data_IF_362131190015
#
_entry.id   IF_362131190015
#
_cell.length_a   1.000
_cell.length_b   1.000
_cell.length_c   1.000
_cell.angle_alpha   90.00
_cell.angle_beta   90.00
_cell.angle_gamma   90.00
#
_symmetry.space_group_name_H-M   'P 1'
#
loop_
_entity.id
_entity.type
_entity.pdbx_description
1 polymer ?
#
# COMPACT_ATOMS: atom_id res chain seq x y z
N UNK A 1 -1.82 24.44 -2.29
CA UNK A 1 -0.63 24.39 -3.20
C UNK A 1 -1.17 23.05 -3.50
N UNK A 2 -1.85 23.50 -5.10
CA UNK A 2 -1.85 22.17 -6.02
C UNK A 2 -0.78 21.64 -6.76
N UNK A 3 -0.64 20.13 -6.93
CA UNK A 3 0.54 19.80 -7.99
C UNK A 3 -0.37 18.73 -9.10
N UNK A 4 -0.07 19.70 -10.05
CA UNK A 4 -1.37 19.42 -11.33
C UNK A 4 -0.50 17.91 -11.89
N UNK A 5 0.40 17.78 -11.99
CA UNK A 5 1.80 16.92 -12.79
C UNK A 5 1.46 15.56 -12.37
N UNK A 6 0.65 15.63 -10.82
CA UNK A 6 0.84 14.15 -9.97
C UNK A 6 -0.65 14.02 -9.38
N UNK A 7 -0.78 12.17 -9.87
CA UNK A 7 -1.78 11.39 -9.88
C UNK A 7 -2.09 10.82 -8.20
N UNK A 8 -2.24 11.11 -7.42
CA UNK A 8 -2.38 9.92 -6.37
C UNK A 8 -3.58 8.91 -6.66
N UNK A 9 -2.93 7.65 -6.52
CA UNK A 9 -3.46 6.21 -6.13
C UNK A 9 -3.31 5.74 -5.20
N UNK A 10 -4.71 5.85 -4.24
CA UNK A 10 -4.96 5.20 -2.83
C UNK A 10 -5.98 3.74 -3.14
N UNK A 11 -4.64 2.90 -2.69
CA UNK A 11 -4.98 1.47 -2.96
C UNK A 11 -6.24 1.06 -1.42
N UNK A 12 -7.18 0.42 -1.71
CA UNK A 12 -8.21 0.45 -0.71
C UNK A 12 -8.65 -0.80 0.25
N UNK A 13 -8.45 -1.06 0.66
CA UNK A 13 -8.90 -2.72 1.36
C UNK A 13 -10.07 -2.30 2.23
N UNK A 14 -11.07 -1.28 2.30
CA UNK A 14 -12.37 -1.15 2.53
C UNK A 14 -12.95 0.72 2.38
N UNK A 15 -13.79 0.78 2.86
CA UNK A 15 -14.22 2.28 3.40
C UNK A 15 -14.35 3.17 4.33
N UNK A 16 -14.67 4.02 4.79
CA UNK A 16 -15.22 4.74 5.89
C UNK A 16 -14.07 5.66 6.08
N UNK A 17 -13.74 6.19 7.33
CA UNK A 17 -12.68 7.21 7.80
C UNK A 17 -11.76 6.82 7.48
N UNK A 18 -10.53 5.85 7.40
CA UNK A 18 -9.53 5.66 7.24
C UNK A 18 -9.23 5.81 5.57
N UNK A 19 -10.18 5.29 4.40
CA UNK A 19 -10.08 6.16 3.12
C UNK A 19 -10.08 6.94 3.05
N UNK A 20 -10.99 7.80 3.67
CA UNK A 20 -11.31 9.77 3.72
C UNK A 20 -10.38 10.02 4.21
N UNK A 21 -9.64 10.01 5.29
CA UNK A 21 -8.13 10.36 5.93
C UNK A 21 -7.41 10.72 4.50
N UNK A 22 -7.17 8.87 3.83
CA UNK A 22 -6.06 9.08 2.98
C UNK A 22 -6.24 9.92 2.07
N UNK A 23 -7.34 10.16 1.13
CA UNK A 23 -8.05 11.14 0.29
C UNK A 23 -7.84 12.44 0.51
N UNK A 24 -8.07 12.78 2.25
CA UNK A 24 -8.35 14.31 2.32
C UNK A 24 -6.38 14.38 2.39
N UNK A 25 -5.53 13.65 2.70
CA UNK A 25 -4.26 13.70 2.81
C UNK A 25 -3.36 14.28 1.38
N UNK A 26 -3.91 13.78 0.45
CA UNK A 26 -3.69 13.89 -0.93
C UNK A 26 -4.84 14.89 -1.96
N UNK A 27 -5.43 15.52 -1.41
CA UNK A 27 -6.40 16.61 -1.93
C UNK A 27 -5.70 17.83 -2.91
N UNK A 28 -4.46 18.07 -2.60
CA UNK A 28 -3.51 18.71 -3.33
C UNK A 28 -2.92 17.81 -4.72
N UNK A 29 -2.88 16.72 -4.94
CA UNK A 29 -2.83 16.01 -5.84
C UNK A 29 -3.97 16.76 -7.42
N UNK A 30 -3.41 16.58 -8.62
CA UNK A 30 -4.02 16.77 -9.31
C UNK A 30 -5.43 16.20 -9.71
N UNK A 31 -5.13 14.51 -9.89
CA UNK A 31 -6.22 13.74 -10.02
C UNK A 31 -6.05 12.70 -8.69
N UNK A 32 -7.22 12.36 -8.24
CA UNK A 32 -7.12 11.46 -7.21
C UNK A 32 -8.08 9.83 -7.95
N UNK A 33 -7.19 8.92 -7.34
CA UNK A 33 -7.51 7.45 -8.11
C UNK A 33 -8.04 6.61 -6.96
N UNK A 34 -9.35 6.20 -6.51
CA UNK A 34 -9.27 4.83 -5.51
C UNK A 34 -9.09 3.79 -6.21
N UNK A 35 -7.95 2.61 -5.98
CA UNK A 35 -8.26 0.94 -6.55
C UNK A 35 -8.56 0.31 -5.79
N UNK A 36 -9.50 -0.14 -5.93
CA UNK A 36 -10.16 -1.46 -5.23
C UNK A 36 -10.12 -2.68 -5.73
N UNK A 37 -9.14 -3.24 -5.58
CA UNK A 37 -8.74 -4.65 -6.34
C UNK A 37 -9.93 -5.94 -6.25
N UNK A 38 -10.05 -5.75 -5.18
CA UNK A 38 -11.42 -6.75 -4.56
C UNK A 38 -12.77 -6.40 -4.28
N UNK A 39 -12.66 -4.87 -5.70
CA UNK A 39 -14.50 -4.74 -5.98
C UNK A 39 -15.01 -4.50 -4.78
N UNK A 40 -14.70 -4.16 -3.81
CA UNK A 40 -15.74 -3.95 -1.97
C UNK A 40 -16.12 -2.62 -1.71
N UNK A 41 -15.73 -1.27 -2.53
CA UNK A 41 -16.19 -0.16 -2.60
C UNK A 41 -17.38 0.27 -3.45
N UNK A 42 -18.10 -0.64 -4.00
CA UNK A 42 -19.34 -0.50 -5.39
C UNK A 42 -20.46 0.40 -4.50
N UNK A 43 -20.60 0.70 -3.61
CA UNK A 43 -21.45 1.75 -3.30
C UNK A 43 -21.22 2.89 -2.15
N UNK A 44 -19.49 2.87 -1.80
CA UNK A 44 -19.34 3.46 -0.86
C UNK A 44 -19.23 5.22 -1.13
N UNK A 45 -19.99 6.59 -0.75
CA UNK A 45 -19.48 8.03 -1.53
C UNK A 45 -18.67 8.10 -1.15
N UNK A 46 -17.77 8.38 -2.52
CA UNK A 46 -16.61 9.12 -2.70
C UNK A 46 -16.73 10.57 -2.96
N UNK A 47 -15.59 10.97 -1.85
CA UNK A 47 -15.32 12.69 -2.15
C UNK A 47 -15.37 13.55 -3.64
N UNK A 48 -16.07 14.25 -3.90
CA UNK A 48 -16.06 15.19 -5.60
C UNK A 48 -15.05 14.80 -6.54
N UNK A 49 -14.59 14.77 -7.49
CA UNK A 49 -13.22 15.07 -8.01
C UNK A 49 -12.58 13.58 -7.58
N UNK A 50 -12.92 12.38 -6.74
CA UNK A 50 -12.44 11.33 -6.83
C UNK A 50 -12.49 10.25 -8.00
N UNK A 51 -12.12 9.67 -8.65
CA UNK A 51 -12.49 8.40 -9.44
C UNK A 51 -12.68 6.87 -8.65
N UNK A 52 -13.05 6.12 -8.82
CA UNK A 52 -12.96 4.63 -8.48
C UNK A 52 -12.57 3.56 -9.40
N UNK A 53 -11.84 2.87 -9.25
CA UNK A 53 -11.30 2.29 -9.99
C UNK A 53 -11.54 0.55 -9.45
N UNK A 54 -12.71 -0.14 -9.74
CA UNK A 54 -13.27 -1.86 -8.83
C UNK A 54 -12.54 -2.39 -9.75
N UNK A 55 -11.68 -3.36 -9.05
CA UNK A 55 -10.81 -4.48 -10.07
C UNK A 55 -9.30 -3.84 -9.87
N UNK A 56 -8.67 -5.23 -10.19
CA UNK A 56 -6.91 -4.75 -10.10
C UNK A 56 -6.53 -4.20 -11.55
N UNK A 57 -5.90 -3.42 -11.71
CA UNK A 57 -4.94 -2.03 -12.21
C UNK A 57 -3.62 -1.93 -12.34
N UNK A 58 -2.75 -1.59 -13.34
CA UNK A 58 -1.69 -0.73 -13.43
C UNK A 58 -2.01 0.94 -13.28
N UNK A 59 -1.55 1.29 -12.34
CA UNK A 59 -1.34 2.70 -11.67
C UNK A 59 -1.26 3.56 -13.18
N UNK A 60 -0.10 3.36 -14.08
CA UNK A 60 -0.05 3.52 -15.28
C UNK A 60 -1.45 3.84 -16.14
N UNK A 61 -2.17 2.83 -15.84
CA UNK A 61 -3.77 2.80 -17.03
C UNK A 61 -4.43 3.85 -16.69
N UNK A 62 -4.47 3.88 -15.13
CA UNK A 62 -5.45 4.89 -14.69
C UNK A 62 -5.16 6.27 -14.48
N UNK A 63 -4.51 6.84 -15.25
CA UNK A 63 -3.89 8.48 -14.87
C UNK A 63 -3.05 8.98 -16.57
N UNK A 64 -3.48 9.87 -16.98
CA UNK A 64 -2.41 10.59 -18.25
C UNK A 64 -1.26 11.77 -17.62
N UNK A 65 -1.63 11.83 -15.80
CA UNK A 65 -0.38 12.64 -15.06
C UNK A 65 0.45 12.24 -15.75
N UNK A 66 1.56 12.93 -15.75
CA UNK A 66 2.93 12.83 -15.60
C UNK A 66 3.63 11.82 -14.32
N UNK A 67 3.13 11.81 -13.13
CA UNK A 67 3.50 10.94 -11.94
C UNK A 67 2.31 10.39 -11.51
N UNK A 68 2.95 9.65 -10.82
CA UNK A 68 1.90 8.91 -9.95
C UNK A 68 2.96 8.33 -8.52
N UNK A 69 1.69 9.07 -7.38
CA UNK A 69 1.79 8.58 -6.11
C UNK A 69 0.81 7.44 -5.55
N UNK A 70 1.54 6.27 -5.39
CA UNK A 70 1.02 5.61 -4.63
C UNK A 70 0.62 5.11 -3.10
N UNK A 71 -0.58 5.45 -2.49
CA UNK A 71 -0.71 5.11 -0.95
C UNK A 71 -1.04 3.70 -0.86
N UNK A 72 -1.07 2.86 -0.01
CA UNK A 72 -1.00 1.77 0.32
C UNK A 72 -2.73 2.25 1.38
N UNK A 73 -3.16 0.84 2.15
CA UNK A 73 -4.30 1.16 2.66
C UNK A 73 -4.25 1.86 3.98
N UNK A 74 -4.77 2.78 3.93
CA UNK A 74 -4.66 3.95 5.42
C UNK A 74 -3.67 4.76 5.14
N UNK A 75 -2.13 4.77 4.29
CA UNK A 75 -1.62 5.74 4.41
C UNK A 75 -2.11 6.86 4.37
N UNK A 76 -1.42 7.90 4.91
CA UNK A 76 -1.54 9.35 5.18
C UNK A 76 -0.51 10.08 4.74
N UNK A 77 -0.47 10.90 3.69
CA UNK A 77 0.68 11.35 3.68
C UNK A 77 0.72 13.21 4.93
N UNK A 78 2.58 13.42 5.23
CA UNK A 78 2.28 14.14 6.06
C UNK A 78 2.34 15.62 5.34
N UNK A 79 2.42 16.65 6.51
CA UNK A 79 1.84 17.92 5.47
C UNK A 79 3.33 18.56 4.96
N UNK A 80 4.36 17.96 4.82
CA UNK A 80 5.33 18.46 4.35
C UNK A 80 5.38 17.57 2.94
N UNK A 81 4.42 16.53 2.33
CA UNK A 81 4.82 15.40 1.20
C UNK A 81 4.34 16.58 0.31
N UNK A 82 3.65 17.44 0.33
CA UNK A 82 3.09 17.63 -1.22
C UNK A 82 4.05 18.99 -1.81
N UNK A 83 4.76 19.74 -1.24
CA UNK A 83 6.10 20.74 -1.06
C UNK A 83 7.21 19.59 -1.60
N UNK A 84 7.48 18.82 -0.63
CA UNK A 84 8.64 17.76 -1.32
C UNK A 84 8.74 17.24 -2.64
N UNK A 85 7.43 16.80 -3.03
CA UNK A 85 6.88 16.21 -4.27
C UNK A 85 6.86 17.03 -4.95
N UNK A 86 6.21 18.52 -5.17
CA UNK A 86 6.31 19.78 -5.96
C UNK A 86 7.93 20.33 -6.26
N UNK A 87 8.96 20.10 -5.32
CA UNK A 87 10.06 20.58 -5.71
C UNK A 87 10.74 19.04 -6.65
N UNK A 88 10.76 17.80 -6.04
CA UNK A 88 11.38 16.72 -6.92
C UNK A 88 10.97 16.65 -7.97
N UNK A 89 9.52 16.55 -8.29
CA UNK A 89 8.48 16.25 -9.91
C UNK A 89 9.62 17.85 -10.81
N UNK A 90 9.99 19.04 -10.11
CA UNK A 90 9.98 20.14 -11.06
C UNK A 90 11.89 20.46 -11.21
N UNK A 91 12.46 19.58 -10.44
CA UNK A 91 13.79 19.62 -10.86
C UNK A 91 14.14 18.99 -12.47
N UNK A 92 15.03 19.72 -13.03
CA UNK A 92 15.69 19.38 -14.62
C UNK A 92 16.47 17.93 -13.51
N UNK A 93 16.72 17.14 -14.52
CA UNK A 93 16.94 15.40 -14.10
C UNK A 93 16.28 14.41 -13.26
N UNK A 94 15.04 15.34 -12.84
CA UNK A 94 14.22 14.28 -11.58
C UNK A 94 13.98 12.91 -11.95
N UNK A 95 15.07 11.82 -10.84
CA UNK A 95 14.92 10.76 -10.73
C UNK A 95 13.57 10.08 -11.55
N UNK A 96 13.50 8.96 -12.27
CA UNK A 96 12.59 8.44 -12.75
C UNK A 96 11.63 8.06 -11.36
N UNK A 97 11.78 7.11 -10.31
CA UNK A 97 11.05 7.26 -8.92
C UNK A 97 12.20 7.60 -7.99
N UNK A 98 10.69 7.53 -6.77
CA UNK A 98 11.25 8.22 -5.79
C UNK A 98 10.65 6.79 -4.35
N UNK A 99 11.37 6.58 -3.37
CA UNK A 99 11.43 6.27 -2.18
C UNK A 99 10.69 7.29 -1.35
N UNK A 100 9.64 7.02 -0.45
CA UNK A 100 9.14 7.76 0.66
C UNK A 100 8.95 6.95 1.87
N UNK A 101 9.56 7.44 3.04
CA UNK A 101 9.41 6.34 4.32
C UNK A 101 8.10 6.31 4.69
N UNK A 102 7.72 5.02 5.09
CA UNK A 102 6.04 4.67 5.65
C UNK A 102 6.66 4.67 7.00
N UNK A 103 5.69 5.56 8.01
CA UNK A 103 5.75 4.86 9.63
C UNK A 103 4.88 4.19 9.53
N UNK A 104 5.02 3.23 10.12
CA UNK A 104 3.53 2.17 11.06
C UNK A 104 3.29 2.80 12.70
N UNK A 105 2.57 3.23 13.22
CA UNK A 105 2.04 3.70 14.70
C UNK A 105 0.59 2.56 14.75
N UNK A 106 1.27 2.23 16.10
CA UNK A 106 0.39 1.46 16.87
C UNK A 106 1.04 0.66 17.90
N UNK A 107 0.23 0.52 18.80
CA UNK A 107 0.05 -0.17 20.17
C UNK A 107 1.83 0.34 20.42
N UNK A 108 1.77 1.42 20.85
CA UNK A 108 2.85 2.36 21.50
C UNK A 108 4.10 2.34 20.73
N UNK A 109 4.04 1.76 19.53
CA UNK A 109 5.18 1.48 18.57
C UNK A 109 5.41 2.49 17.91
N UNK A 110 6.85 3.30 17.39
CA UNK A 110 6.56 3.47 15.88
C UNK A 110 7.61 2.78 15.17
N UNK A 111 7.09 2.31 14.05
CA UNK A 111 8.19 1.40 13.24
C UNK A 111 8.37 2.03 11.75
N UNK A 112 9.48 1.69 11.32
CA UNK A 112 10.05 2.50 10.05
C UNK A 112 10.34 0.85 9.49
N UNK A 113 10.32 0.71 8.32
CA UNK A 113 10.53 -0.36 7.23
C UNK A 113 12.00 0.07 7.09
N UNK A 114 13.11 -1.28 7.18
CA UNK A 114 14.52 -1.21 6.89
C UNK A 114 14.63 -0.39 5.74
N UNK A 115 14.39 -0.50 4.50
CA UNK A 115 13.53 0.31 3.54
C UNK A 115 12.56 0.80 3.27
N UNK A 116 12.83 2.26 2.61
CA UNK A 116 11.24 2.84 2.05
C UNK A 116 11.24 2.37 0.86
N UNK A 117 9.45 1.92 0.87
CA UNK A 117 9.11 1.66 -0.39
C UNK A 117 8.84 2.69 -1.44
N UNK A 118 8.86 2.24 -2.64
CA UNK A 118 8.78 3.22 -4.04
C UNK A 118 7.98 3.94 -3.67
N UNK A 119 7.29 5.38 -3.37
CA UNK A 119 5.91 5.65 -3.28
C UNK A 119 5.33 6.60 -4.44
N UNK A 120 6.52 7.06 -5.43
CA UNK A 120 6.24 8.46 -6.33
C UNK A 120 7.24 7.76 -7.28
N UNK A 121 6.37 7.52 -8.30
CA UNK A 121 7.33 7.49 -9.72
C UNK A 121 6.84 8.15 -11.23
N UNK A 122 7.57 8.16 -12.15
CA UNK A 122 7.23 8.71 -13.49
C UNK A 122 5.92 7.42 -14.09
N UNK A 123 4.86 7.97 -14.91
CA UNK A 123 3.84 7.00 -15.25
C UNK A 123 4.71 6.25 -15.80
N UNK A 124 5.55 6.22 -17.14
CA UNK A 124 5.87 5.22 -17.63
C UNK A 124 6.80 4.02 -16.87
N UNK A 125 6.55 4.59 -15.37
CA UNK A 125 7.67 3.67 -14.69
C UNK A 125 6.61 3.13 -13.30
N UNK A 126 5.23 3.71 -13.20
CA UNK A 126 4.61 3.36 -12.43
C UNK A 126 3.39 2.09 -12.36
N UNK A 127 4.50 1.06 -12.19
CA UNK A 127 4.35 -0.60 -12.17
C UNK A 127 3.75 -0.82 -10.56
N UNK A 128 2.57 -1.54 -10.13
CA UNK A 128 2.30 -2.24 -8.96
C UNK A 128 3.17 -2.92 -8.68
N UNK A 129 3.81 -3.12 -7.57
CA UNK A 129 4.77 -4.46 -7.12
C UNK A 129 4.71 -4.77 -5.65
N UNK A 130 4.60 -6.11 -6.06
CA UNK A 130 4.31 -6.61 -4.51
C UNK A 130 5.70 -7.34 -3.64
N UNK A 131 6.52 -6.25 -3.14
CA UNK A 131 7.80 -7.24 -2.23
C UNK A 131 7.58 -7.54 -0.74
N UNK A 132 8.93 -8.15 -0.27
CA UNK A 132 8.74 -8.79 0.95
C UNK A 132 7.51 -8.28 1.56
N UNK A 133 7.14 -9.14 2.93
CA UNK A 133 6.37 -8.72 3.58
C UNK A 133 4.57 -8.44 3.18
N UNK A 134 4.36 -8.69 1.83
CA UNK A 134 3.62 -8.20 0.68
C UNK A 134 3.43 -6.56 0.91
N UNK A 135 4.84 -6.28 0.96
CA UNK A 135 4.32 -4.06 0.91
C UNK A 135 3.86 -3.98 -0.30
N UNK A 136 2.72 -3.49 -0.77
CA UNK A 136 2.62 -3.18 -2.22
C UNK A 136 3.66 -1.80 -2.45
N UNK A 137 4.40 -1.67 -3.52
CA UNK A 137 5.22 -0.75 -3.60
C UNK A 137 4.81 -0.12 -5.26
N UNK A 138 5.87 1.04 -6.38
CA UNK A 138 5.64 1.47 -7.65
C UNK A 138 7.47 1.00 -8.36
N UNK A 139 6.85 1.00 -9.16
CA UNK A 139 8.71 1.17 -9.93
C UNK A 139 9.29 0.38 -10.27
N UNK A 140 10.62 1.14 -11.04
CA UNK A 140 11.67 0.03 -11.28
C UNK A 140 11.96 -0.65 -10.05
N UNK A 141 13.15 -1.44 -10.77
CA UNK A 141 14.22 -1.86 -9.45
C UNK A 141 15.21 -0.98 -9.03
N UNK A 142 15.61 -1.45 -8.08
CA UNK A 142 15.59 -0.86 -6.91
C UNK A 142 16.99 0.28 -6.90
N UNK A 143 17.80 0.38 -8.80
CA UNK A 143 18.88 1.28 -8.38
C UNK A 143 18.71 2.68 -8.83
N UNK A 144 17.79 3.14 -9.50
CA UNK A 144 17.22 4.66 -9.97
C UNK A 144 16.49 5.26 -9.44
N UNK A 145 16.22 5.14 -7.78
CA UNK A 145 15.00 5.71 -6.87
C UNK A 145 15.63 6.83 -6.26
N UNK A 146 15.44 7.99 -6.58
CA UNK A 146 15.83 8.90 -5.17
C UNK A 146 14.84 9.25 -4.17
N UNK A 147 15.25 9.60 -2.84
CA UNK A 147 14.52 9.43 -1.31
C UNK A 147 14.20 10.88 -1.49
N UNK A 148 12.51 10.73 -0.58
CA UNK A 148 12.71 12.19 -0.53
C UNK A 148 12.39 11.82 0.99
N UNK A 149 12.60 12.85 1.95
CA UNK A 149 12.51 13.26 3.46
C UNK A 149 11.01 12.75 4.42
N UNK A 150 10.23 13.65 3.64
CA UNK A 150 8.95 13.76 3.60
C UNK A 150 8.61 12.13 4.53
N UNK A 151 7.08 11.57 5.10
CA UNK A 151 7.06 10.20 5.07
C UNK A 151 5.39 9.89 5.28
N UNK A 152 5.10 8.47 4.61
CA UNK A 152 3.84 8.49 4.73
C UNK A 152 3.62 8.38 6.16
N UNK A 153 2.37 7.76 6.60
CA UNK A 153 2.06 7.52 7.99
C UNK A 153 0.83 6.40 8.08
N UNK A 154 1.54 5.20 8.45
CA UNK A 154 -0.08 4.43 8.60
C UNK A 154 -0.45 4.45 10.11
N UNK A 155 -1.89 5.05 10.71
CA UNK A 155 -2.09 4.77 12.25
C UNK A 155 -2.88 3.37 12.08
N UNK A 156 -2.48 2.51 13.05
CA UNK A 156 -3.24 0.35 13.79
C UNK A 156 -3.53 2.07 14.51
N UNK A 157 -4.97 1.11 14.59
CA UNK A 157 -5.84 0.94 15.98
C UNK A 157 -5.07 0.16 16.94
N UNK A 158 -5.61 0.83 17.98
CA UNK A 158 -4.89 0.10 19.29
C UNK A 158 -6.14 -1.13 19.80
N UNK A 159 -7.13 -1.09 19.28
CA UNK A 159 -8.15 -2.26 19.40
C UNK A 159 -8.15 -3.91 18.92
N UNK A 160 -7.53 -4.60 19.29
CA UNK A 160 -7.40 -5.58 18.78
C UNK A 160 -8.08 -6.43 17.31
N UNK A 161 -9.74 -6.13 17.81
CA UNK A 161 -10.50 -6.24 16.87
C UNK A 161 -11.19 -6.03 15.75
N UNK A 162 -10.73 -4.28 15.67
CA UNK A 162 -10.51 -3.43 14.67
C UNK A 162 -9.25 -3.74 14.24
N UNK A 163 -8.36 -4.16 14.40
CA UNK A 163 -7.06 -4.60 13.71
C UNK A 163 -6.94 -5.17 12.73
N UNK A 164 -7.41 -6.41 13.48
CA UNK A 164 -7.74 -8.21 12.80
C UNK A 164 -8.90 -8.57 11.50
N UNK A 165 -10.05 -7.14 11.66
CA UNK A 165 -10.96 -7.28 10.70
C UNK A 165 -10.24 -6.09 9.19
N UNK A 166 -9.57 -5.05 10.07
CA UNK A 166 -8.75 -4.79 9.14
C UNK A 166 -7.49 -5.43 8.27
N UNK A 167 -6.94 -6.30 9.12
CA UNK A 167 -5.80 -6.94 8.46
C UNK A 167 -6.40 -7.79 7.29
N UNK A 168 -8.01 -8.48 7.90
CA UNK A 168 -8.39 -9.65 6.25
C UNK A 168 -8.73 -8.53 5.38
N UNK A 169 -9.43 -7.55 5.88
CA UNK A 169 -10.02 -6.94 4.55
C UNK A 169 -8.60 -6.52 3.68
N UNK A 170 -7.31 -6.26 4.29
CA UNK A 170 -5.87 -5.98 3.53
C UNK A 170 -5.29 -7.61 2.74
N UNK A 171 -5.48 -8.55 3.33
CA UNK A 171 -5.68 -9.50 2.80
C UNK A 171 -6.20 -10.15 1.69
N UNK A 172 -7.51 -9.14 2.03
CA UNK A 172 -8.20 -9.60 0.61
C UNK A 172 -7.90 -9.18 -0.51
N UNK A 173 -7.75 -7.86 -0.45
CA UNK A 173 -6.99 -6.87 -1.23
C UNK A 173 -5.53 -7.32 -1.96
N UNK A 174 -4.49 -8.40 -0.95
CA UNK A 174 -3.50 -8.36 -1.59
C UNK A 174 -3.89 -9.80 -2.37
N UNK A 175 -5.00 -10.53 -1.73
CA UNK A 175 -5.37 -11.58 -2.34
C UNK A 175 -5.56 -11.54 -4.00
N UNK A 176 -6.54 -10.87 -4.16
CA UNK A 176 -6.60 -10.14 -5.31
C UNK A 176 -5.50 -9.21 -6.08
N UNK A 177 -4.98 -8.85 -5.93
CA UNK A 177 -3.64 -8.59 -7.02
C UNK A 177 -2.32 -9.83 -6.95
N UNK A 178 -2.77 -10.51 -5.87
CA UNK A 178 -1.84 -11.86 -6.52
C UNK A 178 -2.51 -13.10 -7.30
N UNK A 179 -3.60 -12.79 -7.51
CA UNK A 179 -4.63 -13.66 -7.93
C UNK A 179 -4.30 -13.33 -9.53
N UNK A 180 -4.55 -11.40 -9.52
CA UNK A 180 -3.88 -10.99 -11.19
C UNK A 180 -2.73 -11.22 -11.81
N UNK A 181 -2.14 -11.62 -11.20
CA UNK A 181 -0.82 -11.42 -11.22
C UNK A 181 -0.56 -13.42 -11.44
N UNK A 182 -1.83 -13.82 -11.44
CA UNK A 182 -1.17 -15.76 -11.97
C UNK A 182 -0.10 -16.02 -10.98
N UNK A 183 -0.23 -15.67 -9.91
CA UNK A 183 0.82 -16.20 -8.67
C UNK A 183 0.48 -17.61 -8.17
N UNK A 184 0.52 -18.69 -8.03
CA UNK A 184 0.04 -20.27 -7.46
C UNK A 184 0.74 -20.50 -6.85
N UNK A 185 -0.24 -20.11 -5.51
CA UNK A 185 -0.01 -20.26 -4.01
C UNK A 185 0.67 -21.84 -3.90
N UNK A 186 1.42 -22.21 -3.26
CA UNK A 186 2.65 -23.28 -2.82
C UNK A 186 1.83 -23.41 -1.81
N UNK A 187 1.83 -24.70 -1.41
CA UNK A 187 1.49 -24.69 0.31
C UNK A 187 2.41 -24.45 1.27
N UNK A 188 4.01 -24.16 1.09
CA UNK A 188 5.00 -23.16 1.85
C UNK A 188 4.99 -22.14 1.77
N UNK A 189 4.09 -21.52 0.98
CA UNK A 189 3.82 -19.77 1.22
C UNK A 189 3.08 -19.69 2.55
N UNK A 190 1.99 -20.95 2.65
CA UNK A 190 0.96 -20.38 3.60
C UNK A 190 2.16 -20.32 5.50
N UNK A 191 3.51 -21.23 5.18
CA UNK A 191 4.39 -21.04 6.61
C UNK A 191 5.23 -20.13 6.57
N UNK A 192 5.91 -19.92 5.13
CA UNK A 192 6.96 -18.75 5.14
C UNK A 192 6.62 -17.77 5.08
N UNK A 193 5.77 -17.28 3.93
CA UNK A 193 4.64 -16.35 4.09
C UNK A 193 5.07 -15.50 4.91
N UNK A 194 3.52 -15.79 6.30
CA UNK A 194 4.16 -15.26 7.36
C UNK A 194 5.01 -15.12 8.33
N UNK A 195 5.87 -15.75 7.90
CA UNK A 195 7.02 -15.72 8.33
C UNK A 195 7.98 -14.96 8.40
N UNK A 196 8.26 -15.11 6.49
CA UNK A 196 8.67 -13.46 6.38
C UNK A 196 8.41 -12.52 6.43
N UNK A 197 7.02 -11.90 6.34
CA UNK A 197 6.26 -10.93 6.77
C UNK A 197 6.54 -10.10 8.14
N UNK A 198 6.48 -11.62 9.00
CA UNK A 198 6.74 -10.89 10.67
C UNK A 198 8.25 -10.13 10.95
N UNK A 199 9.41 -11.81 10.04
CA UNK A 199 10.61 -11.36 10.40
C UNK A 199 10.89 -9.44 9.76
N UNK A 200 9.95 -9.59 8.49
CA UNK A 200 10.83 -8.43 7.90
C UNK A 200 10.63 -7.20 8.49
N UNK A 201 9.45 -7.35 9.51
CA UNK A 201 8.64 -6.50 10.59
C UNK A 201 9.31 -5.98 11.63
N UNK A 202 10.45 -7.57 12.24
CA UNK A 202 10.95 -7.35 13.34
C UNK A 202 12.76 -6.59 12.90
N UNK A 203 13.16 -6.67 11.43
CA UNK A 203 14.13 -5.97 11.65
C UNK A 203 13.68 -4.67 11.06
N UNK A 204 12.31 -3.94 11.03
CA UNK A 204 12.23 -2.59 11.14
C UNK A 204 12.50 -1.95 11.87
N UNK A 205 13.04 -0.37 11.47
CA UNK A 205 13.94 0.26 12.77
C UNK A 205 12.29 0.97 13.76
N UNK A 206 12.61 0.67 14.77
CA UNK A 206 12.05 1.19 15.65
C UNK A 206 12.54 3.04 15.82
N UNK A 207 11.41 3.82 15.67
CA UNK A 207 11.67 5.39 16.35
C UNK A 207 11.18 5.59 17.39
N UNK A 208 10.29 4.49 17.71
CA UNK A 208 9.52 4.90 19.09
C UNK A 208 8.93 3.40 19.70
N UNK A 209 9.29 3.00 20.59
CA UNK A 209 9.19 1.50 21.09
C UNK A 209 8.93 1.44 22.73
N UNK A 210 7.41 0.52 22.94
CA UNK A 210 7.13 0.07 24.64
C UNK A 210 7.21 -1.17 24.95
N UNK A 211 7.72 -1.59 25.07
CA UNK A 211 7.60 -3.28 25.33
C UNK A 211 7.35 -4.04 24.80
N UNK A 212 6.86 -4.95 24.69
CA UNK A 212 6.35 -5.96 23.49
C UNK A 212 5.94 -5.77 22.09
N UNK A 213 5.25 -4.28 21.71
CA UNK A 213 4.63 -4.15 20.78
C UNK A 213 5.43 -4.33 19.39
N UNK A 214 6.19 -4.18 18.96
CA UNK A 214 7.18 -4.59 17.60
C UNK A 214 6.99 -6.26 17.65
N UNK A 215 7.26 -7.12 18.90
CA UNK A 215 6.48 -8.16 18.33
C UNK A 215 5.09 -8.74 17.99
N UNK A 216 4.31 -7.91 18.56
CA UNK A 216 2.91 -7.53 18.66
C UNK A 216 2.44 -7.47 17.03
N UNK A 217 3.14 -6.41 16.32
CA UNK A 217 3.08 -5.97 15.10
C UNK A 217 3.39 -7.27 13.74
N UNK A 218 4.76 -7.25 14.52
CA UNK A 218 5.17 -8.87 13.54
C UNK A 218 4.13 -9.92 13.65
N UNK A 219 3.49 -10.31 14.73
CA UNK A 219 2.55 -11.63 14.63
C UNK A 219 1.22 -10.56 13.71
N UNK A 220 1.09 -10.02 13.84
CA UNK A 220 -0.10 -9.54 12.88
C UNK A 220 0.56 -8.91 11.48
N UNK A 221 1.46 -8.71 11.40
CA UNK A 221 2.09 -9.26 9.73
C UNK A 221 1.86 -10.02 8.84
N UNK A 222 2.69 -11.00 10.05
CA UNK A 222 2.56 -12.42 9.80
C UNK A 222 0.94 -13.05 9.74
N UNK A 223 0.48 -12.70 10.62
CA UNK A 223 -1.49 -13.17 10.30
C UNK A 223 -1.87 -12.96 9.13
N UNK A 224 -1.29 -10.99 8.64
CA UNK A 224 -2.10 -10.72 7.32
C UNK A 224 -1.40 -11.60 5.98
N UNK A 225 -0.30 -12.03 5.91
CA UNK A 225 0.30 -12.82 5.14
C UNK A 225 -0.50 -13.78 4.89
N UNK A 226 -0.80 -15.12 6.14
CA UNK A 226 -1.16 -16.14 6.46
C UNK A 226 -2.57 -16.11 5.56
N UNK A 227 -3.31 -15.45 5.73
CA UNK A 227 -4.71 -14.85 5.51
C UNK A 227 -4.47 -14.35 4.13
N UNK A 228 -3.84 -13.71 3.23
CA UNK A 228 -3.98 -13.64 2.19
C UNK A 228 -3.40 -14.31 0.94
N UNK A 229 -2.38 -15.40 1.39
CA UNK A 229 -1.90 -16.79 0.62
C UNK A 229 -3.29 -17.78 1.52
N UNK A 230 -3.90 -18.23 1.89
CA UNK A 230 -5.20 -18.41 2.25
C UNK A 230 -6.33 -18.20 1.16
N UNK A 231 -6.45 -17.43 1.48
CA UNK A 231 -7.76 -16.48 0.18
C UNK A 231 -7.30 -16.66 -0.63
N UNK A 232 -6.06 -16.64 -1.24
CA UNK A 232 -5.79 -16.69 -2.72
C UNK A 232 -5.93 -18.16 -3.16
N UNK A 233 -5.40 -19.03 -2.29
CA UNK A 233 -5.58 -20.60 -2.28
C UNK A 233 -6.36 -21.22 -2.83
N UNK A 234 -8.19 -20.89 -1.77
CA UNK A 234 -9.14 -20.53 -1.91
C UNK A 234 -9.66 -20.04 -3.10
N UNK A 235 -9.76 -19.09 -3.63
CA UNK A 235 -9.66 -18.10 -4.89
C UNK A 235 -9.34 -18.93 -6.38
N UNK A 236 -8.34 -19.95 -6.13
CA UNK A 236 -7.95 -20.99 -7.04
C UNK A 236 -8.11 -22.21 -7.25
N UNK A 237 -8.80 -22.40 -6.08
CA UNK A 237 -10.01 -23.75 -5.74
C UNK A 237 -10.63 -23.70 -6.67
N UNK A 238 -11.71 -22.25 -6.65
CA UNK A 238 -12.95 -21.92 -6.54
C UNK A 238 -13.00 -22.09 -8.18
N UNK A 239 -11.94 -21.62 -9.35
CA UNK A 239 -12.08 -21.51 -10.12
C UNK A 239 -11.49 -23.10 -11.22
N UNK A 240 -10.53 -23.68 -10.50
CA UNK A 240 -10.54 -24.80 -11.10
C UNK A 240 -11.57 -26.24 -11.06
N UNK A 241 -12.41 -25.83 -10.15
CA UNK A 241 -14.14 -26.47 -9.57
C UNK A 241 -14.91 -26.07 -10.92
N UNK A 242 -15.08 -24.65 -11.33
CA UNK A 242 -15.96 -24.14 -12.20
C UNK A 242 -15.63 -24.74 -13.82
N UNK A 243 -14.31 -25.08 -13.79
CA UNK A 243 -13.85 -25.55 -15.37
C UNK A 243 -14.11 -27.37 -15.04
N UNK A 244 -14.60 -28.27 -14.71
CA UNK A 244 -15.24 -29.56 -14.57
C UNK A 244 -16.67 -28.92 -14.39
#
# INVERSE_FOLDING_TARGET
MRVPAVAAVVLASGGGARLASALASVAWAGERIVLDPAARLTREPLPRGVRLHAGAAEPLELTTAPWVLLLGDGEIASADVPAAIATAVAEPGARPAYRIPVAVQGFGATLRPPRAPIRLARRSEARLRIGPGLAVDLGPPAGHAGQLRSALIVRTTERLGEAVEHLDAQATTLAALLAERRRRPRLWHLVLGPLAAGGHTLVARPVRQRGSARWFLAVLAGYRAAVAYAKLWERRRAESAERW
#
